data_IF_698550394191
#
_entry.id   IF_698550394191
#
_cell.length_a   1.000
_cell.length_b   1.000
_cell.length_c   1.000
_cell.angle_alpha   90.00
_cell.angle_beta   90.00
_cell.angle_gamma   90.00
#
_symmetry.space_group_name_H-M   'P 1'
#
loop_
_entity.id
_entity.type
_entity.pdbx_description
1 polymer ?
#
# COMPACT_ATOMS: atom_id res chain seq x y z
N UNK A 1 44.18 -32.36 49.99
CA UNK A 1 43.04 -32.14 48.84
C UNK A 1 42.68 -30.99 48.43
N UNK A 2 43.17 -30.26 48.11
CA UNK A 2 42.46 -28.64 48.05
C UNK A 2 40.96 -28.99 46.83
N UNK A 3 40.21 -28.20 47.39
CA UNK A 3 38.49 -28.36 46.53
C UNK A 3 38.94 -27.04 45.84
N UNK A 4 38.37 -26.81 44.30
CA UNK A 4 38.38 -25.76 44.05
C UNK A 4 37.38 -24.70 44.33
N UNK A 5 37.32 -23.36 44.58
CA UNK A 5 36.46 -22.05 44.75
C UNK A 5 36.11 -22.11 42.93
N UNK A 6 34.40 -22.15 42.89
CA UNK A 6 33.78 -21.61 42.03
C UNK A 6 33.31 -20.22 41.48
N UNK A 7 34.06 -20.05 40.51
CA UNK A 7 33.85 -18.63 39.73
C UNK A 7 33.27 -18.79 38.84
N UNK A 8 32.10 -19.20 38.41
CA UNK A 8 31.16 -18.85 37.84
C UNK A 8 29.97 -17.75 37.19
N UNK A 9 29.87 -16.77 38.71
CA UNK A 9 29.03 -15.76 38.84
C UNK A 9 29.13 -14.24 38.11
N UNK A 10 30.26 -14.23 37.40
CA UNK A 10 30.23 -12.46 36.87
C UNK A 10 30.02 -12.43 35.04
N UNK A 11 30.37 -13.76 34.49
CA UNK A 11 30.14 -13.28 33.16
C UNK A 11 28.28 -13.16 33.36
N UNK A 12 27.61 -13.14 33.63
CA UNK A 12 26.13 -13.09 33.59
C UNK A 12 25.07 -11.98 33.63
N UNK A 13 26.17 -10.80 34.32
CA UNK A 13 26.01 -9.54 34.56
C UNK A 13 26.30 -8.37 33.49
N UNK A 14 27.24 -9.10 32.22
CA UNK A 14 27.35 -7.87 31.27
C UNK A 14 26.61 -8.49 30.05
N UNK A 15 25.83 -9.46 29.92
CA UNK A 15 25.09 -10.17 28.96
C UNK A 15 23.32 -9.01 28.81
N UNK A 16 23.02 -9.00 30.36
CA UNK A 16 21.95 -8.52 30.33
C UNK A 16 21.72 -6.55 29.86
N UNK A 17 22.59 -6.44 30.05
CA UNK A 17 23.15 -4.56 29.42
C UNK A 17 23.01 -4.77 28.08
N UNK A 18 23.42 -5.44 27.42
CA UNK A 18 24.33 -5.59 25.85
C UNK A 18 22.96 -6.12 25.65
N UNK A 19 21.96 -7.44 25.93
CA UNK A 19 21.29 -7.45 25.04
C UNK A 19 20.02 -5.87 25.34
N UNK A 20 19.95 -5.56 26.13
CA UNK A 20 19.22 -4.47 26.42
C UNK A 20 19.55 -3.38 25.61
N UNK A 21 20.73 -3.17 25.26
CA UNK A 21 21.07 -2.05 24.42
C UNK A 21 20.91 -2.77 22.82
N UNK A 22 21.22 -3.34 22.47
CA UNK A 22 20.62 -4.26 21.24
C UNK A 22 19.45 -4.11 20.77
N UNK A 23 18.85 -4.44 21.83
CA UNK A 23 16.92 -4.35 21.94
C UNK A 23 16.54 -2.68 21.48
N UNK A 24 17.38 -1.40 22.06
CA UNK A 24 17.10 -0.27 22.10
C UNK A 24 17.83 0.18 20.60
N UNK A 25 18.59 -0.08 20.51
CA UNK A 25 19.07 0.12 18.58
C UNK A 25 18.46 -0.81 17.33
N UNK A 26 18.03 -2.01 17.78
CA UNK A 26 16.81 -2.40 17.25
C UNK A 26 15.69 -1.31 17.20
N UNK A 27 15.20 -0.87 18.08
CA UNK A 27 13.78 -0.30 18.24
C UNK A 27 14.11 1.24 18.22
N UNK A 28 15.33 1.52 17.27
CA UNK A 28 15.79 2.99 17.27
C UNK A 28 16.19 3.04 15.33
N UNK A 29 16.82 1.99 15.25
CA UNK A 29 17.24 1.42 13.99
C UNK A 29 16.70 1.05 13.02
N UNK A 30 15.28 0.53 13.50
CA UNK A 30 14.17 -0.21 12.68
C UNK A 30 13.06 0.61 12.52
N UNK A 31 13.18 1.79 13.47
CA UNK A 31 12.13 3.21 13.25
C UNK A 31 11.63 3.07 11.67
N UNK A 32 12.30 3.28 10.77
CA UNK A 32 11.95 3.38 9.38
C UNK A 32 11.23 2.38 8.50
N UNK A 33 10.94 1.27 9.24
CA UNK A 33 11.25 0.07 8.07
C UNK A 33 9.46 -0.02 8.87
N UNK A 34 8.95 0.16 10.05
CA UNK A 34 7.68 -0.67 10.27
C UNK A 34 6.14 0.30 10.68
N UNK A 35 5.88 1.40 9.32
CA UNK A 35 4.95 1.83 9.57
C UNK A 35 3.66 1.08 8.96
N UNK A 36 4.30 0.00 7.86
CA UNK A 36 3.15 -0.50 6.89
C UNK A 36 2.39 -2.14 7.84
N UNK A 37 3.69 -2.61 8.37
CA UNK A 37 2.70 -3.82 9.21
C UNK A 37 1.73 -3.89 9.66
N UNK A 38 1.87 -2.69 10.95
CA UNK A 38 1.09 -3.03 12.36
C UNK A 38 -0.46 -2.52 12.26
N UNK A 39 -0.53 -1.23 11.02
CA UNK A 39 -2.55 -0.99 11.37
C UNK A 39 -3.03 -1.89 10.24
N UNK A 40 -2.33 -3.18 10.02
CA UNK A 40 -2.98 -4.18 9.11
C UNK A 40 -3.51 -5.28 10.29
N UNK A 41 -2.48 -5.44 11.55
CA UNK A 41 -3.00 -6.06 12.23
C UNK A 41 -3.69 -6.19 13.40
N UNK A 42 -4.55 -4.89 13.55
CA UNK A 42 -5.03 -4.45 15.10
C UNK A 42 -6.47 -4.55 14.99
N UNK A 43 -7.20 -4.56 14.37
CA UNK A 43 -8.47 -4.15 14.13
C UNK A 43 -9.52 -5.51 13.01
N UNK A 44 -8.80 -6.62 12.96
CA UNK A 44 -10.06 -7.91 11.89
C UNK A 44 -9.53 -8.64 12.83
N UNK A 45 -10.53 -9.21 13.46
CA UNK A 45 -10.58 -11.13 13.52
C UNK A 45 -10.29 -12.01 12.97
N UNK A 46 -10.06 -11.92 11.29
CA UNK A 46 -9.84 -12.68 10.10
C UNK A 46 -9.31 -11.98 9.42
N UNK A 47 -7.90 -12.03 9.07
CA UNK A 47 -6.79 -11.49 8.55
C UNK A 47 -7.25 -11.44 6.43
N UNK A 48 -7.38 -10.18 6.20
CA UNK A 48 -7.69 -9.94 4.82
C UNK A 48 -7.07 -10.82 3.72
N UNK A 49 -7.45 -10.99 2.79
CA UNK A 49 -6.78 -11.61 1.94
C UNK A 49 -6.61 -11.02 0.37
N UNK A 50 -5.77 -11.05 -0.07
CA UNK A 50 -5.67 -9.89 -1.54
C UNK A 50 -6.50 -10.72 -2.45
N UNK A 51 -6.82 -10.36 -3.46
CA UNK A 51 -7.70 -10.27 -4.52
C UNK A 51 -7.41 -9.58 -5.43
N UNK A 52 -7.14 -10.22 -6.65
CA UNK A 52 -6.18 -9.54 -8.16
C UNK A 52 -7.64 -9.32 -8.71
N UNK A 53 -7.82 -8.27 -9.71
CA UNK A 53 -8.44 -7.60 -10.95
C UNK A 53 -7.98 -9.03 -11.51
N UNK A 54 -9.21 -9.36 -12.38
CA UNK A 54 -9.12 -10.51 -13.99
C UNK A 54 -9.02 -9.72 -14.98
N UNK A 55 -10.06 -8.25 -14.94
CA UNK A 55 -9.70 -7.32 -16.19
C UNK A 55 -9.13 -6.13 -15.89
N UNK A 56 -8.20 -4.98 -16.41
CA UNK A 56 -7.95 -4.36 -15.89
C UNK A 56 -7.75 -3.11 -17.51
N UNK A 57 -8.25 -1.65 -17.41
CA UNK A 57 -8.30 -0.72 -18.26
C UNK A 57 -7.97 0.52 -17.56
N UNK A 58 -7.51 1.53 -18.42
CA UNK A 58 -7.11 2.57 -18.03
C UNK A 58 -8.11 3.74 -19.05
N UNK A 59 -8.38 4.68 -18.66
CA UNK A 59 -8.97 6.54 -19.57
C UNK A 59 -7.46 6.36 -20.68
N UNK A 60 -6.34 6.24 -19.84
CA UNK A 60 -5.05 6.62 -21.13
C UNK A 60 -4.20 5.87 -20.21
N UNK A 61 -2.36 5.85 -20.99
CA UNK A 61 -1.88 5.34 -20.88
C UNK A 61 -0.49 5.66 -21.29
N UNK A 62 0.69 6.34 -20.83
CA UNK A 62 1.69 6.33 -20.89
C UNK A 62 2.07 5.12 -21.86
N UNK A 63 3.51 5.35 -23.13
CA UNK A 63 4.12 4.30 -23.19
C UNK A 63 5.27 3.60 -22.24
N UNK A 64 5.21 2.47 -22.24
CA UNK A 64 5.57 1.66 -20.82
C UNK A 64 4.98 1.95 -19.28
N UNK A 65 3.82 2.54 -19.22
CA UNK A 65 3.14 3.17 -17.57
C UNK A 65 1.69 2.20 -18.04
N UNK A 66 1.69 0.98 -18.24
CA UNK A 66 0.13 0.55 -18.49
C UNK A 66 -0.46 0.79 -17.19
N UNK A 67 -1.91 0.52 -17.61
CA UNK A 67 -2.81 -0.01 -16.27
C UNK A 67 -2.83 -1.11 -15.40
N UNK A 68 -1.92 -2.39 -16.02
CA UNK A 68 -1.87 -3.74 -15.62
C UNK A 68 -0.83 -3.73 -14.97
N UNK A 69 0.49 -2.45 -15.01
CA UNK A 69 1.40 -2.31 -14.00
C UNK A 69 1.09 -1.92 -12.47
N UNK A 70 -0.37 -1.30 -12.20
CA UNK A 70 -0.72 -0.80 -11.21
C UNK A 70 -1.22 -2.21 -10.39
N UNK A 71 -0.88 -3.58 -10.59
CA UNK A 71 -2.08 -4.18 -10.36
C UNK A 71 -1.44 -5.82 -10.16
N UNK A 72 0.31 -5.64 -10.75
CA UNK A 72 1.11 -6.81 -11.00
C UNK A 72 1.82 -7.49 -9.62
N UNK A 73 1.51 -6.60 -8.53
CA UNK A 73 1.72 -7.07 -7.11
C UNK A 73 3.55 -6.46 -7.07
N UNK A 74 4.42 -5.79 -8.37
CA UNK A 74 5.59 -5.19 -8.18
C UNK A 74 5.44 -3.65 -8.40
N UNK A 75 6.28 -3.38 -7.19
CA UNK A 75 6.35 -1.60 -7.23
C UNK A 75 7.71 -1.38 -8.31
N UNK A 76 7.49 -1.78 -9.06
CA UNK A 76 8.78 -1.29 -10.32
C UNK A 76 8.50 -0.55 -11.81
N UNK A 77 7.02 -0.78 -12.08
CA UNK A 77 6.62 -0.36 -13.20
C UNK A 77 4.98 0.45 -12.85
N UNK A 78 5.25 1.98 -12.77
CA UNK A 78 3.53 2.58 -12.38
C UNK A 78 2.49 2.80 -14.16
N UNK A 79 1.59 2.54 -13.36
CA UNK A 79 0.68 3.32 -14.56
C UNK A 79 0.96 4.80 -14.19
N UNK A 80 0.72 5.17 -15.28
CA UNK A 80 0.40 7.04 -15.49
C UNK A 80 -0.56 7.31 -17.09
N UNK A 81 -1.38 7.91 -16.21
CA UNK A 81 -2.47 8.74 -18.11
C UNK A 81 -1.54 9.39 -18.51
N UNK A 82 -1.73 9.51 -20.08
CA UNK A 82 -0.89 10.22 -21.38
C UNK A 82 -1.22 11.57 -21.06
N UNK A 83 -2.17 12.14 -20.25
CA UNK A 83 -2.63 13.31 -19.96
C UNK A 83 -2.57 13.87 -18.33
N UNK A 84 -2.15 15.51 -18.35
CA UNK A 84 -1.86 16.06 -17.14
C UNK A 84 -3.24 16.16 -15.95
N UNK A 85 -4.19 15.56 -16.37
CA UNK A 85 -5.59 16.20 -16.31
C UNK A 85 -5.84 15.35 -14.86
N UNK A 86 -6.55 16.60 -14.08
CA UNK A 86 -6.87 15.20 -12.68
C UNK A 86 -8.47 15.14 -12.95
N UNK A 87 -8.32 14.14 -13.40
CA UNK A 87 -9.25 13.32 -13.97
C UNK A 87 -9.23 11.35 -14.15
N UNK A 88 -8.19 11.21 -14.85
CA UNK A 88 -7.40 9.63 -15.04
C UNK A 88 -7.91 8.80 -14.18
N UNK A 89 -8.87 7.97 -14.94
CA UNK A 89 -9.57 6.75 -13.81
C UNK A 89 -8.39 5.37 -14.42
N UNK A 90 -8.46 4.29 -13.59
CA UNK A 90 -8.16 3.34 -13.50
C UNK A 90 -9.04 2.36 -13.52
N UNK A 91 -9.69 1.11 -14.41
CA UNK A 91 -10.74 0.63 -13.82
C UNK A 91 -9.87 -1.22 -13.62
N UNK A 92 -10.84 -1.40 -12.16
CA UNK A 92 -10.44 -3.08 -12.06
C UNK A 92 -11.54 -3.93 -12.21
N UNK A 93 -11.46 -4.79 -12.69
CA UNK A 93 -12.76 -6.09 -12.75
C UNK A 93 -12.16 -7.36 -11.78
N UNK A 94 -13.51 -7.89 -11.67
CA UNK A 94 -13.02 -9.11 -11.14
C UNK A 94 -14.04 -10.28 -11.90
N UNK A 95 -13.61 -11.25 -11.92
CA UNK A 95 -14.79 -12.23 -12.58
C UNK A 95 -15.72 -12.94 -11.73
N UNK A 96 -15.41 -12.86 -10.52
CA UNK A 96 -16.56 -13.33 -9.41
C UNK A 96 -16.80 -12.00 -7.90
N UNK A 97 -17.51 -11.58 -8.12
CA UNK A 97 -18.08 -10.49 -7.16
C UNK A 97 -17.64 -10.99 -5.49
N UNK A 98 -16.72 -9.45 -5.29
CA UNK A 98 -16.24 -9.80 -4.48
C UNK A 98 -17.04 -8.68 -2.81
N UNK A 99 -16.22 -9.27 -1.70
CA UNK A 99 -16.13 -8.26 -0.25
C UNK A 99 -15.14 -7.69 -0.41
N UNK A 100 -15.22 -6.38 -0.54
CA UNK A 100 -14.03 -5.91 -0.43
C UNK A 100 -14.00 -5.01 0.93
N UNK A 101 -12.58 -5.16 2.10
CA UNK A 101 -12.71 -4.91 2.99
C UNK A 101 -11.34 -3.77 3.23
N UNK A 102 -10.09 -3.86 2.84
CA UNK A 102 -9.32 -2.92 2.39
C UNK A 102 -8.73 -2.78 0.50
N UNK A 103 -8.27 -1.42 0.62
CA UNK A 103 -7.10 -1.19 -0.19
C UNK A 103 -5.98 -0.80 0.12
N UNK A 104 -4.81 -0.97 -0.58
CA UNK A 104 -3.95 -0.12 -0.45
C UNK A 104 -3.52 0.34 -2.16
N UNK A 105 -2.94 1.43 -1.55
CA UNK A 105 -1.99 2.42 -2.84
C UNK A 105 -0.72 3.17 -2.46
N UNK A 106 0.18 2.55 -3.41
CA UNK A 106 1.25 3.07 -3.29
C UNK A 106 1.25 4.37 -4.54
N UNK A 107 1.34 4.97 -4.50
CA UNK A 107 1.14 6.50 -5.13
C UNK A 107 2.55 7.16 -5.44
N UNK A 108 2.87 7.35 -6.98
CA UNK A 108 4.09 8.15 -7.52
C UNK A 108 4.26 6.60 -8.61
N UNK A 109 5.28 6.76 -8.83
CA UNK A 109 6.46 5.95 -9.56
C UNK A 109 6.72 4.53 -9.12
N UNK A 110 7.51 4.95 -7.63
CA UNK A 110 8.32 3.93 -6.78
C UNK A 110 7.78 4.32 -5.46
N UNK A 111 7.82 2.50 -4.38
CA UNK A 111 7.78 3.18 -3.53
C UNK A 111 8.77 3.89 -2.70
N UNK A 112 9.91 3.86 -3.85
CA UNK A 112 12.06 4.40 -3.20
C UNK A 112 11.32 6.02 -3.17
N UNK A 113 12.07 6.32 -2.18
CA UNK A 113 12.15 7.69 -1.88
C UNK A 113 12.56 8.91 -3.13
N UNK A 114 13.75 8.47 -3.72
CA UNK A 114 14.44 8.99 -4.43
C UNK A 114 13.68 9.19 -6.33
N UNK A 115 12.98 8.28 -6.33
CA UNK A 115 12.06 8.19 -7.51
C UNK A 115 10.38 8.53 -7.40
N UNK A 116 10.21 9.00 -6.25
CA UNK A 116 8.78 9.05 -5.46
C UNK A 116 8.30 10.35 -6.31
N UNK A 117 9.59 12.06 -6.44
CA UNK A 117 9.13 12.94 -6.35
C UNK A 117 9.48 13.35 -7.81
N UNK A 118 9.60 12.38 -8.89
CA UNK A 118 9.88 12.53 -10.26
C UNK A 118 8.62 12.76 -11.09
N UNK A 119 7.48 12.37 -10.51
CA UNK A 119 6.12 12.78 -11.07
C UNK A 119 5.26 13.28 -10.17
N UNK A 120 4.06 13.60 -10.47
CA UNK A 120 3.00 14.00 -10.28
C UNK A 120 2.31 12.51 -9.11
N UNK A 121 1.98 12.81 -8.16
CA UNK A 121 1.22 11.86 -6.99
C UNK A 121 -0.15 12.08 -6.31
N UNK A 122 -1.10 11.16 -6.66
CA UNK A 122 -2.30 11.23 -6.42
C UNK A 122 -2.55 11.73 -4.76
N UNK A 123 -3.01 13.11 -4.79
CA UNK A 123 -3.93 13.24 -3.57
C UNK A 123 -5.14 12.89 -2.90
N UNK A 124 -5.68 12.91 -3.85
CA UNK A 124 -7.06 12.91 -3.75
C UNK A 124 -7.84 11.55 -4.69
N UNK A 125 -8.16 10.45 -4.53
CA UNK A 125 -8.88 9.36 -5.00
C UNK A 125 -9.96 9.17 -5.07
N UNK A 126 -11.23 8.93 -5.47
CA UNK A 126 -12.45 8.45 -5.84
C UNK A 126 -12.40 6.76 -6.54
N UNK A 127 -13.05 6.16 -5.67
CA UNK A 127 -12.94 4.60 -5.68
C UNK A 127 -14.65 4.49 -6.06
N UNK A 128 -15.30 4.16 -7.09
CA UNK A 128 -16.55 3.86 -7.85
C UNK A 128 -16.51 2.33 -7.55
N UNK A 129 -17.47 1.58 -6.51
CA UNK A 129 -17.59 0.41 -6.58
C UNK A 129 -18.99 0.20 -7.03
N UNK A 130 -18.84 -0.94 -7.78
CA UNK A 130 -19.91 -1.37 -8.82
C UNK A 130 -20.41 -2.75 -8.50
N UNK A 131 -21.39 -2.80 -8.29
CA UNK A 131 -21.99 -4.01 -7.78
C UNK A 131 -22.61 -5.13 -9.07
N UNK A 132 -22.95 -6.19 -8.98
CA UNK A 132 -23.57 -6.94 -10.27
C UNK A 132 -25.42 -7.05 -10.21
N UNK A 133 -25.53 -6.65 -9.14
CA UNK A 133 -27.06 -5.81 -9.48
C UNK A 133 -26.81 -4.17 -10.27
N UNK A 134 -26.15 -3.72 -10.52
CA UNK A 134 -25.66 -2.45 -11.23
C UNK A 134 -25.81 -1.20 -10.77
N UNK A 135 -25.24 -2.05 -8.55
CA UNK A 135 -25.66 -0.47 -7.99
C UNK A 135 -24.18 0.28 -7.94
N UNK A 136 -24.31 1.32 -7.55
CA UNK A 136 -22.82 1.52 -6.92
C UNK A 136 -22.56 2.46 -5.86
N UNK A 137 -21.70 2.52 -5.44
CA UNK A 137 -20.87 3.59 -3.80
C UNK A 137 -19.91 3.86 -4.43
N UNK A 138 -19.57 5.29 -3.83
CA UNK A 138 -18.32 5.87 -3.52
C UNK A 138 -17.48 6.01 -2.58
N UNK A 139 -16.61 5.99 -2.60
CA UNK A 139 -15.45 6.18 -1.36
C UNK A 139 -14.09 7.56 -1.70
N UNK A 140 -14.38 7.85 -1.01
CA UNK A 140 -13.06 9.08 -1.38
C UNK A 140 -11.93 8.81 -0.53
N UNK A 141 -10.46 8.89 -0.74
CA UNK A 141 -9.12 8.52 -0.07
C UNK A 141 -8.59 9.55 -0.67
N UNK A 142 -7.77 9.91 1.29
CA UNK A 142 -6.80 11.18 0.95
C UNK A 142 -5.77 10.52 1.26
N UNK A 143 -4.51 10.78 0.38
CA UNK A 143 -3.52 10.02 0.09
C UNK A 143 -2.55 11.25 1.10
N UNK A 144 -1.39 10.72 1.75
CA UNK A 144 -0.17 11.28 2.60
C UNK A 144 0.39 11.65 1.27
N UNK A 145 1.38 12.85 1.01
CA UNK A 145 2.81 12.92 -0.37
C UNK A 145 4.04 11.86 1.02
N UNK A 146 3.73 11.20 0.77
CA UNK A 146 4.98 10.03 1.44
C UNK A 146 4.74 8.86 0.01
N UNK A 147 6.38 8.38 0.19
CA UNK A 147 6.53 7.20 -0.68
C UNK A 147 6.49 5.84 0.15
N UNK A 148 5.88 5.16 -0.56
CA UNK A 148 5.23 3.82 0.06
C UNK A 148 3.99 3.20 -0.05
N UNK A 149 3.68 2.08 0.04
CA UNK A 149 2.00 1.50 0.95
C UNK A 149 1.21 2.83 1.37
N UNK A 150 -0.03 2.86 1.33
CA UNK A 150 -1.07 3.21 2.15
C UNK A 150 -2.02 2.46 2.56
N UNK A 151 -2.32 1.91 3.60
CA UNK A 151 -3.90 1.25 3.66
C UNK A 151 -5.08 2.11 3.92
N UNK A 152 -6.17 1.61 2.93
CA UNK A 152 -7.38 2.46 3.55
C UNK A 152 -8.53 1.23 3.76
N UNK A 153 -9.21 1.87 4.36
CA UNK A 153 -10.48 0.95 4.76
C UNK A 153 -11.83 0.76 3.98
N UNK A 154 -12.33 0.29 3.63
CA UNK A 154 -13.28 0.01 2.75
C UNK A 154 -14.69 0.26 3.39
N UNK A 155 -15.23 -0.62 4.57
CA UNK A 155 -16.32 -0.67 5.29
C UNK A 155 -17.12 -2.11 4.80
N UNK A 156 -16.25 -2.76 4.01
CA UNK A 156 -16.40 -4.18 3.83
C UNK A 156 -17.77 -3.84 2.36
N UNK A 157 -17.42 -3.71 1.33
CA UNK A 157 -18.21 -3.11 -0.30
C UNK A 157 -18.65 -4.64 -0.22
N UNK A 158 -19.66 -4.97 -0.30
CA UNK A 158 -20.40 -6.46 -0.71
C UNK A 158 -20.65 -6.01 -2.28
N UNK A 159 -20.36 -7.85 -3.08
CA UNK A 159 -20.60 -7.84 -4.38
C UNK A 159 -19.85 -7.25 -5.26
N UNK A 160 -19.10 -6.70 -5.37
CA UNK A 160 -18.27 -5.58 -6.26
C UNK A 160 -17.76 -6.67 -7.12
N UNK A 161 -18.03 -6.18 -8.40
CA UNK A 161 -17.53 -6.98 -9.70
C UNK A 161 -16.40 -6.15 -10.40
N UNK A 162 -16.46 -4.24 -9.97
CA UNK A 162 -15.79 -3.63 -10.71
C UNK A 162 -15.00 -2.45 -10.17
N UNK A 163 -14.32 -2.11 -9.99
CA UNK A 163 -13.97 -0.53 -8.98
C UNK A 163 -12.97 0.47 -10.52
N UNK A 164 -14.01 1.74 -9.98
CA UNK A 164 -13.35 3.10 -10.63
C UNK A 164 -12.47 3.15 -9.94
N UNK A 165 -11.26 3.95 -10.00
CA UNK A 165 -9.95 4.67 -9.19
C UNK A 165 -9.92 5.97 -9.82
N UNK A 166 -10.68 7.15 -9.92
CA UNK A 166 -10.51 8.15 -10.37
C UNK A 166 -9.60 9.24 -9.54
N UNK A 167 -8.60 9.66 -10.32
CA UNK A 167 -7.51 10.66 -9.65
C UNK A 167 -8.37 12.53 -9.56
N UNK A 168 -8.43 12.42 -8.48
CA UNK A 168 -9.31 13.83 -8.09
C UNK A 168 -8.03 15.57 -7.87
N UNK A 169 -7.72 14.92 -7.22
CA UNK A 169 -6.17 15.85 -7.04
C UNK A 169 -4.42 15.19 -6.97
N UNK A 170 -3.41 16.24 -7.57
CA UNK A 170 -2.62 15.76 -6.94
C UNK A 170 -1.59 16.35 -6.27
N UNK A 171 -0.24 15.63 -5.65
CA UNK A 171 0.89 16.14 -5.50
C UNK A 171 1.90 16.72 -6.24
N UNK A 172 2.63 17.67 -6.26
CA UNK A 172 4.13 17.57 -6.92
C UNK A 172 3.93 18.41 -8.21
N UNK A 173 4.28 18.19 -9.52
CA UNK A 173 5.13 19.13 -10.12
C UNK A 173 3.81 19.05 -11.11
N UNK A 174 3.27 20.22 -12.02
CA UNK A 174 2.09 20.11 -12.89
C UNK A 174 2.42 19.96 -14.12
N UNK A 175 3.46 19.72 -14.39
CA UNK A 175 3.71 19.46 -15.71
C UNK A 175 4.30 18.47 -15.85
N UNK A 176 4.03 17.32 -14.99
CA UNK A 176 3.95 15.62 -15.07
C UNK A 176 2.63 14.94 -14.83
N UNK A 177 2.37 14.05 -15.14
CA UNK A 177 1.36 13.59 -15.13
C UNK A 177 1.15 12.01 -13.77
N UNK A 178 0.34 11.82 -13.08
CA UNK A 178 0.04 11.81 -11.93
C UNK A 178 0.39 9.83 -11.95
N UNK A 179 1.15 9.42 -11.23
CA UNK A 179 1.37 7.93 -11.37
C UNK A 179 0.97 7.09 -10.28
N UNK A 180 0.59 6.13 -10.43
CA UNK A 180 0.72 5.00 -8.94
C UNK A 180 1.11 3.43 -9.37
N UNK A 181 1.64 3.05 -8.57
CA UNK A 181 2.93 1.87 -8.45
C UNK A 181 2.40 1.15 -8.56
N UNK A 182 0.95 0.76 -7.40
CA UNK A 182 0.40 -0.27 -7.14
C UNK A 182 -0.70 0.08 -6.49
N UNK A 183 -2.06 -0.94 -6.68
CA UNK A 183 -3.21 -0.60 -6.05
C UNK A 183 -3.19 -2.31 -6.12
N UNK A 184 -3.36 -2.47 -4.45
CA UNK A 184 -4.15 -3.95 -3.66
C UNK A 184 -5.41 -3.81 -3.04
N UNK A 185 -5.99 -5.24 -3.51
CA UNK A 185 -7.49 -5.14 -3.07
C UNK A 185 -7.38 -6.02 -2.09
N UNK A 186 -8.26 -6.22 -0.71
CA UNK A 186 -8.21 -7.18 0.09
C UNK A 186 -9.75 -7.66 0.36
N UNK A 187 -9.78 -8.82 0.20
CA UNK A 187 -11.15 -9.40 1.19
C UNK A 187 -11.71 -9.86 2.22
N UNK A 188 -12.35 -9.72 2.67
CA UNK A 188 -13.06 -10.70 3.85
C UNK A 188 -11.90 -12.42 4.11
N UNK A 189 -11.73 -12.34 5.08
CA UNK A 189 -10.73 -13.83 4.89
C UNK A 189 -11.83 -15.49 5.41
#
# INVERSE_FOLDING_TARGET
GERPVTRARRRRRVVAPVLGLALLAAAWFGRPVYDDVFDFIRDNTTDPKPVRPTGVSASSELPGMSAGAAFDGAKNQPWSPDALDKSAELVAAFDQPVRLVNVIVTPGVSADQDQFLTYGRPQKLTLRFVTTDGQSSTQTLTLTDKAGAQTFKLGGKNDVHEVHIVIDSVYGPPDRPPAIAEVEFFRAG
#
